data_IF_264013483682
#
_entry.id   IF_264013483682
#
_cell.length_a   1.000
_cell.length_b   1.000
_cell.length_c   1.000
_cell.angle_alpha   90.00
_cell.angle_beta   90.00
_cell.angle_gamma   90.00
#
_symmetry.space_group_name_H-M   'P 1'
#
loop_
_entity.id
_entity.type
_entity.pdbx_description
1 polymer ?
#
# COMPACT_ATOMS: atom_id res chain seq x y z
N UNK A 1 2.68 64.29 -11.18
CA UNK A 1 2.43 63.76 -12.80
C UNK A 1 1.91 62.36 -12.71
N UNK A 2 0.60 61.75 -12.67
CA UNK A 2 0.02 61.30 -13.27
C UNK A 2 0.50 60.40 -14.66
N UNK A 3 0.34 59.07 -14.81
CA UNK A 3 -0.99 58.48 -15.09
C UNK A 3 -0.91 57.42 -14.59
N UNK A 4 -2.13 56.86 -13.61
CA UNK A 4 -3.32 55.87 -13.98
C UNK A 4 -3.50 55.05 -15.05
N UNK A 5 -3.45 53.69 -14.54
CA UNK A 5 -4.61 52.80 -14.55
C UNK A 5 -4.44 51.54 -15.26
N UNK A 6 -4.99 50.45 -14.96
CA UNK A 6 -4.91 48.79 -15.12
C UNK A 6 -5.01 48.45 -16.47
N UNK A 7 -4.33 47.23 -17.63
CA UNK A 7 -4.99 46.23 -18.03
C UNK A 7 -5.71 45.07 -17.46
N UNK A 8 -7.02 44.61 -17.43
CA UNK A 8 -6.94 43.50 -17.40
C UNK A 8 -6.85 42.81 -19.06
N UNK A 9 -6.47 41.40 -18.86
CA UNK A 9 -6.61 40.86 -20.20
C UNK A 9 -6.76 39.79 -19.95
N UNK A 10 -7.96 39.01 -19.96
CA UNK A 10 -8.89 37.48 -20.04
C UNK A 10 -8.33 36.61 -21.03
N UNK A 11 -8.50 36.09 -20.71
CA UNK A 11 -8.08 34.20 -21.86
C UNK A 11 -6.94 33.93 -22.53
N UNK A 12 -6.50 32.43 -22.04
CA UNK A 12 -6.33 31.72 -22.42
C UNK A 12 -6.79 30.27 -21.38
N UNK A 13 -8.17 29.95 -21.27
CA UNK A 13 -8.22 28.85 -21.49
C UNK A 13 -8.02 28.20 -22.72
N UNK A 14 -6.68 27.36 -22.38
CA UNK A 14 -5.90 26.35 -23.61
C UNK A 14 -7.56 25.15 -23.43
N UNK A 15 -8.07 25.08 -24.42
CA UNK A 15 -9.02 23.94 -24.71
C UNK A 15 -8.32 22.46 -25.21
N UNK A 16 -7.81 21.85 -24.49
CA UNK A 16 -6.94 20.50 -24.60
C UNK A 16 -8.28 19.00 -24.63
N UNK A 17 -8.85 19.80 -25.77
CA UNK A 17 -9.75 18.74 -26.43
C UNK A 17 -9.30 18.72 -28.17
N UNK A 18 -8.89 17.45 -28.02
CA UNK A 18 -8.71 16.53 -29.14
C UNK A 18 -6.81 16.56 -29.31
N UNK A 19 -6.32 15.37 -28.66
CA UNK A 19 -6.34 13.92 -29.80
C UNK A 19 -6.03 12.86 -28.75
N UNK A 20 -7.02 12.30 -28.67
CA UNK A 20 -6.94 10.78 -28.13
C UNK A 20 -7.01 10.02 -29.42
N UNK A 21 -6.06 9.58 -29.81
CA UNK A 21 -6.35 7.89 -30.65
C UNK A 21 -7.41 7.46 -30.52
N UNK A 22 -8.06 6.59 -30.89
CA UNK A 22 -9.05 5.75 -31.08
C UNK A 22 -8.78 4.22 -30.22
N UNK A 23 -8.03 4.49 -29.05
CA UNK A 23 -8.34 3.68 -27.89
C UNK A 23 -9.87 3.39 -27.78
N UNK A 24 -10.71 2.19 -27.55
CA UNK A 24 -12.31 2.28 -26.95
C UNK A 24 -12.17 2.51 -25.83
N UNK A 25 -11.92 3.38 -25.38
CA UNK A 25 -11.64 3.30 -23.94
C UNK A 25 -12.96 3.71 -23.14
N UNK A 26 -13.33 2.99 -22.16
CA UNK A 26 -14.96 3.40 -21.50
C UNK A 26 -14.26 4.33 -20.64
N UNK A 27 -15.49 5.32 -20.01
CA UNK A 27 -15.84 6.35 -19.27
C UNK A 27 -14.95 5.91 -17.96
N UNK A 28 -15.16 4.77 -17.48
CA UNK A 28 -14.24 4.63 -16.14
C UNK A 28 -13.37 3.97 -16.70
N UNK A 29 -12.53 3.62 -17.41
CA UNK A 29 -11.07 3.58 -17.80
C UNK A 29 -10.21 4.69 -17.71
N UNK A 30 -11.12 5.65 -18.58
CA UNK A 30 -10.53 6.99 -18.85
C UNK A 30 -10.14 7.86 -16.86
N UNK A 31 -11.55 7.92 -16.10
CA UNK A 31 -11.55 8.20 -15.02
C UNK A 31 -9.95 7.49 -13.71
N UNK A 32 -10.45 6.00 -14.32
CA UNK A 32 -9.10 5.13 -13.68
C UNK A 32 -7.64 5.87 -14.14
N UNK A 33 -7.52 6.12 -15.20
CA UNK A 33 -6.08 6.87 -15.29
C UNK A 33 -5.64 7.78 -15.05
N UNK A 34 -6.92 8.83 -14.84
CA UNK A 34 -6.74 10.17 -14.09
C UNK A 34 -6.58 10.08 -12.88
N UNK A 35 -6.86 8.68 -12.17
CA UNK A 35 -6.47 8.53 -10.86
C UNK A 35 -5.31 8.32 -10.64
N UNK A 36 -4.91 6.93 -11.43
CA UNK A 36 -3.33 6.75 -10.97
C UNK A 36 -2.71 7.31 -11.59
N UNK A 37 -2.50 8.72 -12.68
CA UNK A 37 -1.45 9.64 -13.01
C UNK A 37 -1.76 10.66 -11.42
N UNK A 38 -2.53 10.94 -10.74
CA UNK A 38 -2.72 11.49 -9.71
C UNK A 38 -1.74 10.93 -8.64
N UNK A 39 -2.23 9.88 -8.41
CA UNK A 39 -1.26 9.19 -7.27
C UNK A 39 0.11 8.43 -7.75
N UNK A 40 0.75 8.81 -8.55
CA UNK A 40 2.06 8.60 -9.61
C UNK A 40 2.09 7.27 -9.64
N UNK A 41 1.10 6.10 -10.04
CA UNK A 41 1.20 4.96 -10.56
C UNK A 41 1.77 4.61 -11.89
N UNK A 42 1.65 5.25 -12.60
CA UNK A 42 1.88 4.83 -13.96
C UNK A 42 2.86 6.35 -14.26
N UNK A 43 4.10 5.65 -15.00
CA UNK A 43 5.19 6.06 -15.22
C UNK A 43 5.31 7.15 -15.92
N UNK A 44 6.05 8.18 -15.88
CA UNK A 44 6.00 9.47 -16.26
C UNK A 44 6.56 9.76 -17.76
N UNK A 45 6.49 8.44 -18.25
CA UNK A 45 7.31 8.68 -20.10
C UNK A 45 6.27 7.83 -20.63
N UNK A 46 5.32 7.68 -20.15
CA UNK A 46 4.43 6.69 -20.95
C UNK A 46 3.53 7.30 -21.87
N UNK A 47 3.71 7.26 -23.14
CA UNK A 47 2.68 7.52 -24.06
C UNK A 47 1.36 7.36 -23.65
N UNK A 48 0.06 8.25 -23.55
CA UNK A 48 -1.50 8.11 -23.80
C UNK A 48 -1.33 7.26 -24.52
N UNK A 49 -1.15 7.39 -25.70
CA UNK A 49 -1.86 6.42 -26.85
C UNK A 49 -1.38 5.04 -26.59
N UNK A 50 -0.30 4.98 -25.56
CA UNK A 50 -0.25 3.07 -25.21
C UNK A 50 -1.22 2.94 -24.01
N UNK A 51 -1.52 3.24 -23.57
CA UNK A 51 -2.93 2.89 -22.48
C UNK A 51 -4.02 2.82 -23.26
N UNK A 52 -3.77 0.90 -23.49
CA UNK A 52 -5.58 0.46 -23.81
C UNK A 52 -5.55 -0.32 -22.47
N UNK A 53 -6.99 -0.88 -22.62
CA UNK A 53 -7.73 -1.77 -21.92
C UNK A 53 -6.91 -2.78 -21.42
N UNK A 54 -6.17 -3.48 -22.06
CA UNK A 54 -5.11 -4.94 -21.94
C UNK A 54 -3.92 -4.10 -20.57
N UNK A 55 -3.44 -2.78 -20.93
CA UNK A 55 -2.60 -2.59 -19.56
C UNK A 55 -3.09 -2.27 -18.82
N UNK A 56 -4.25 -1.94 -18.97
CA UNK A 56 -5.11 -1.27 -17.52
C UNK A 56 -5.29 -2.52 -16.76
N UNK A 57 -5.86 -3.54 -17.40
CA UNK A 57 -6.32 -4.96 -16.63
C UNK A 57 -4.79 -5.48 -16.15
N UNK A 58 -3.61 -5.45 -16.67
CA UNK A 58 -2.51 -5.85 -16.38
C UNK A 58 -2.14 -4.86 -14.70
N UNK A 59 -2.10 -3.29 -14.99
CA UNK A 59 -1.58 -2.77 -13.69
C UNK A 59 -2.84 -3.06 -12.51
N UNK A 60 -4.32 -3.17 -12.94
CA UNK A 60 -4.91 -3.76 -11.63
C UNK A 60 -4.84 -4.79 -11.40
N UNK A 61 -4.30 -5.81 -11.97
CA UNK A 61 -3.72 -7.35 -11.69
C UNK A 61 -2.25 -7.19 -10.80
N UNK A 62 -0.91 -6.60 -11.10
CA UNK A 62 -0.14 -6.27 -10.93
C UNK A 62 -0.06 -5.61 -9.48
N UNK A 63 -1.25 -4.71 -8.97
CA UNK A 63 -1.40 -4.08 -8.28
C UNK A 63 -2.23 -4.83 -7.04
N UNK A 64 -2.85 -5.51 -7.57
CA UNK A 64 -3.85 -6.44 -6.38
C UNK A 64 -2.55 -7.47 -6.11
N UNK A 65 -1.93 -8.30 -7.13
CA UNK A 65 -0.90 -9.38 -6.84
C UNK A 65 0.59 -8.99 -5.95
N UNK A 66 1.20 -8.06 -6.54
CA UNK A 66 2.08 -7.23 -5.90
C UNK A 66 1.89 -6.81 -4.32
N UNK A 67 0.89 -5.82 -4.71
CA UNK A 67 0.61 -4.93 -3.87
C UNK A 67 -0.76 -4.79 -2.49
N UNK A 68 -0.94 -5.80 -3.10
CA UNK A 68 -2.38 -6.49 -2.23
C UNK A 68 -3.57 -4.95 -2.57
N UNK A 69 -3.37 -4.05 -3.54
CA UNK A 69 -4.63 -2.75 -3.75
C UNK A 69 -5.76 -3.87 -4.65
N UNK A 70 -7.18 -3.88 -4.15
CA UNK A 70 -7.64 -4.30 -4.57
C UNK A 70 -8.93 -2.96 -5.50
N UNK A 71 -8.42 -2.08 -5.03
CA UNK A 71 -9.24 -0.65 -5.24
C UNK A 71 -8.23 0.04 -5.58
N UNK A 72 -7.75 1.16 -7.02
CA UNK A 72 -7.16 2.03 -6.57
C UNK A 72 -7.70 3.47 -6.01
N UNK A 73 -9.33 3.92 -6.28
CA UNK A 73 -9.77 4.87 -5.35
C UNK A 73 -9.40 4.77 -4.44
N UNK A 74 -9.38 3.81 -3.69
CA UNK A 74 -8.85 3.92 -2.18
C UNK A 74 -7.31 4.27 -1.91
N UNK A 75 -6.63 4.11 -2.83
CA UNK A 75 -5.00 4.69 -2.86
C UNK A 75 -5.13 5.94 -2.36
N UNK A 76 -4.28 6.33 -0.95
CA UNK A 76 -4.39 7.74 -0.81
C UNK A 76 -5.61 8.33 0.71
N UNK A 77 -6.53 7.16 0.50
CA UNK A 77 -7.14 6.96 1.75
C UNK A 77 -6.38 5.69 2.69
N UNK A 78 -5.44 6.13 3.28
CA UNK A 78 -4.84 4.55 4.27
C UNK A 78 -5.44 4.37 5.13
N UNK A 79 -5.94 3.29 5.54
CA UNK A 79 -6.55 2.97 6.62
C UNK A 79 -5.72 3.23 8.01
N UNK A 80 -6.48 4.14 9.34
CA UNK A 80 -5.29 4.05 9.65
C UNK A 80 -4.78 3.10 10.81
N UNK A 81 -5.22 2.53 10.88
CA UNK A 81 -4.80 1.01 11.67
C UNK A 81 -3.30 0.41 11.14
N UNK A 82 -3.35 0.93 10.29
CA UNK A 82 -1.46 0.49 9.42
C UNK A 82 -0.83 1.96 8.77
N UNK A 83 -1.63 3.03 9.82
CA UNK A 83 -0.63 3.97 9.16
C UNK A 83 1.28 4.08 10.06
N UNK A 84 1.25 3.17 10.63
CA UNK A 84 2.81 3.17 11.14
C UNK A 84 3.08 1.36 11.10
N UNK A 85 4.72 1.39 11.23
CA UNK A 85 4.92 -0.34 11.17
C UNK A 85 4.41 -0.87 12.47
N UNK A 86 4.65 0.13 13.58
CA UNK A 86 4.15 -0.33 15.07
C UNK A 86 2.38 -0.76 15.44
N UNK A 87 1.75 0.29 14.58
CA UNK A 87 0.27 0.26 14.52
C UNK A 87 -0.33 -1.04 13.75
N UNK A 88 0.71 -1.24 12.36
CA UNK A 88 0.49 -2.66 11.67
C UNK A 88 0.90 -3.79 12.55
N UNK A 89 2.20 -4.11 13.49
CA UNK A 89 2.27 -5.10 14.35
C UNK A 89 1.38 -4.94 15.23
N UNK A 90 0.56 -4.00 16.25
CA UNK A 90 -0.46 -4.41 17.13
C UNK A 90 -1.74 -4.75 16.31
N UNK A 91 -2.14 -4.51 15.35
CA UNK A 91 -2.97 -5.13 14.73
C UNK A 91 -2.71 -6.35 14.31
N UNK A 92 -1.99 -6.66 13.68
CA UNK A 92 -1.80 -7.95 13.46
C UNK A 92 -1.10 -9.19 14.78
N UNK A 93 -1.08 -8.81 15.63
CA UNK A 93 -1.15 -9.56 16.96
C UNK A 93 -2.57 -9.44 17.68
N UNK A 94 -2.87 -8.37 17.85
CA UNK A 94 -4.20 -8.88 18.04
C UNK A 94 -5.28 -9.31 17.27
N UNK A 95 -5.38 -9.64 15.98
CA UNK A 95 -5.49 -10.38 14.99
C UNK A 95 -5.21 -11.95 15.24
N UNK A 96 -4.14 -12.43 15.65
CA UNK A 96 -3.90 -13.65 15.44
C UNK A 96 -4.03 -13.76 17.18
N UNK A 97 -4.40 -13.21 18.32
CA UNK A 97 -4.86 -13.93 19.47
C UNK A 97 -6.46 -13.69 19.34
N UNK A 98 -7.17 -13.10 18.49
CA UNK A 98 -8.61 -13.15 18.29
C UNK A 98 -8.99 -14.52 17.46
N UNK A 99 -7.71 -15.26 16.70
CA UNK A 99 -7.79 -15.70 16.05
C UNK A 99 -8.29 -15.58 14.45
N UNK A 100 -8.34 -14.30 14.27
CA UNK A 100 -9.04 -13.74 12.82
C UNK A 100 -7.60 -13.45 12.07
N UNK A 101 -7.45 -14.84 11.41
CA UNK A 101 -6.63 -14.71 10.10
C UNK A 101 -6.63 -13.94 9.02
N UNK A 102 -8.07 -13.19 8.54
CA UNK A 102 -8.21 -12.80 7.51
C UNK A 102 -7.59 -11.37 7.89
N UNK A 103 -7.95 -10.61 8.59
CA UNK A 103 -7.09 -9.30 9.29
C UNK A 103 -6.27 -9.14 9.42
N UNK A 104 -5.17 -10.16 9.80
CA UNK A 104 -3.95 -10.87 9.87
C UNK A 104 -3.14 -10.99 8.71
N UNK A 105 -3.61 -11.65 7.86
CA UNK A 105 -3.36 -11.70 6.42
C UNK A 105 -2.82 -10.19 5.99
N UNK A 106 -4.27 -9.20 5.90
CA UNK A 106 -4.00 -7.56 5.72
C UNK A 106 -2.77 -6.87 6.08
N UNK A 107 -2.30 -7.69 7.05
CA UNK A 107 -1.42 -6.96 7.75
C UNK A 107 0.24 -7.40 6.92
N UNK A 108 -0.09 -8.25 6.44
CA UNK A 108 1.27 -8.69 5.21
C UNK A 108 0.78 -8.14 3.82
N UNK A 109 2.39 -8.43 2.97
CA UNK A 109 2.28 -8.23 1.61
C UNK A 109 1.88 -9.31 1.28
N UNK A 110 1.04 -9.00 -0.28
CA UNK A 110 0.58 -10.49 -0.82
C UNK A 110 1.67 -11.39 -0.76
N UNK A 111 1.23 -12.66 -0.89
CA UNK A 111 1.69 -13.91 -0.86
C UNK A 111 2.45 -14.64 0.26
N UNK A 112 2.40 -13.84 1.34
CA UNK A 112 2.89 -14.28 2.85
C UNK A 112 2.22 -15.86 3.13
N UNK A 113 3.17 -16.90 3.26
CA UNK A 113 2.83 -18.27 3.75
C UNK A 113 2.55 -18.06 5.43
N UNK A 114 2.73 -16.99 5.87
CA UNK A 114 2.81 -17.38 7.31
C UNK A 114 1.49 -17.11 7.75
N UNK A 115 0.63 -17.23 7.60
CA UNK A 115 -0.98 -16.69 7.83
C UNK A 115 -1.30 -18.65 8.18
N UNK A 116 -0.67 -18.93 6.99
CA UNK A 116 -0.90 -20.46 6.40
C UNK A 116 -0.11 -21.51 7.92
N UNK A 117 0.41 -21.27 8.36
CA UNK A 117 1.23 -21.66 9.36
C UNK A 117 0.77 -21.51 10.57
N UNK A 118 0.16 -20.51 10.39
CA UNK A 118 -0.98 -20.29 11.90
C UNK A 118 -2.10 -20.75 11.81
N UNK A 119 -2.67 -20.84 10.57
CA UNK A 119 -4.09 -21.66 10.05
C UNK A 119 -3.54 -22.77 10.66
N UNK A 120 -2.90 -23.49 10.27
CA UNK A 120 -2.67 -25.06 10.45
C UNK A 120 -2.39 -25.32 11.80
N UNK A 121 -1.80 -24.52 12.87
CA UNK A 121 -1.36 -24.56 14.37
C UNK A 121 -2.79 -24.66 14.81
N UNK A 122 -3.66 -24.08 14.91
CA UNK A 122 -5.06 -23.87 14.85
C UNK A 122 -5.11 -22.33 16.01
N UNK A 123 -6.48 -22.36 16.41
CA UNK A 123 -6.14 -20.90 17.31
C UNK A 123 -5.71 -20.52 18.63
N UNK A 124 -6.02 -21.76 19.50
CA UNK A 124 -5.60 -21.82 20.66
C UNK A 124 -3.82 -21.48 20.25
N UNK A 125 -3.15 -22.47 19.66
CA UNK A 125 -1.82 -22.84 19.49
C UNK A 125 -1.20 -21.07 19.35
N UNK A 126 -1.89 -20.50 18.14
CA UNK A 126 -1.95 -19.25 17.53
C UNK A 126 -1.68 -18.07 18.35
N UNK A 127 -2.65 -18.15 19.36
CA UNK A 127 -3.12 -17.03 20.55
C UNK A 127 -2.16 -17.10 21.01
N UNK A 128 -1.69 -18.49 21.69
CA UNK A 128 -0.17 -18.57 22.91
C UNK A 128 1.18 -18.05 22.15
N UNK A 129 1.57 -18.26 21.03
CA UNK A 129 2.41 -17.29 20.13
C UNK A 129 2.46 -16.03 20.57
N UNK A 130 0.86 -15.47 20.18
CA UNK A 130 0.98 -14.06 20.16
C UNK A 130 0.93 -13.38 20.75
N UNK A 131 1.00 -14.09 22.22
CA UNK A 131 0.54 -13.30 23.34
C UNK A 131 2.20 -13.25 23.84
N UNK A 132 2.85 -14.81 23.18
CA UNK A 132 4.26 -14.01 23.88
C UNK A 132 5.21 -13.42 22.74
N UNK A 133 4.47 -12.88 22.18
CA UNK A 133 5.14 -11.95 21.14
C UNK A 133 5.28 -10.08 21.80
N UNK A 134 6.69 -10.00 21.86
CA UNK A 134 7.30 -8.94 22.56
C UNK A 134 6.62 -7.31 21.27
N UNK A 135 6.95 -6.24 22.06
CA UNK A 135 7.22 -4.76 20.97
C UNK A 135 8.26 -5.33 20.53
N UNK A 136 8.16 -4.57 19.04
CA UNK A 136 9.07 -4.33 18.10
C UNK A 136 9.85 -2.84 18.41
N UNK A 137 11.29 -3.32 17.98
CA UNK A 137 12.31 -2.08 18.22
C UNK A 137 12.52 -1.53 17.04
N UNK A 138 12.41 -0.42 16.79
CA UNK A 138 13.40 0.38 15.11
C UNK A 138 14.67 0.32 15.35
N UNK A 139 15.32 -0.30 13.72
CA UNK A 139 16.54 -0.57 13.69
C UNK A 139 17.16 1.04 12.85
N UNK A 140 16.22 0.83 11.48
CA UNK A 140 16.32 1.85 10.80
C UNK A 140 15.58 1.64 9.55
N UNK A 141 14.85 2.50 8.79
CA UNK A 141 14.07 3.11 7.76
C UNK A 141 13.72 4.79 7.77
N UNK A 142 13.02 4.58 6.63
CA UNK A 142 12.58 5.41 5.96
C UNK A 142 11.32 5.75 5.76
N UNK A 143 10.28 6.31 4.94
CA UNK A 143 9.11 6.95 4.50
C UNK A 143 8.72 5.90 3.59
N UNK A 144 9.42 4.87 2.96
CA UNK A 144 9.01 3.81 2.04
C UNK A 144 9.40 2.47 2.86
N UNK A 145 10.48 2.04 3.71
CA UNK A 145 11.26 1.05 4.88
C UNK A 145 11.42 1.30 5.73
N UNK A 146 11.07 0.06 6.46
CA UNK A 146 11.60 0.31 7.76
C UNK A 146 11.84 -1.28 8.48
N UNK A 147 12.70 -1.25 9.26
CA UNK A 147 13.15 -2.53 9.81
C UNK A 147 13.34 -2.52 11.33
N UNK A 148 12.70 -3.55 12.13
CA UNK A 148 12.30 -4.02 13.40
C UNK A 148 13.49 -4.87 13.76
N UNK A 149 13.47 -5.15 14.67
CA UNK A 149 14.18 -6.65 15.93
C UNK A 149 12.76 -6.85 16.43
N UNK A 150 12.94 -8.18 16.99
CA UNK A 150 11.79 -9.05 18.22
C UNK A 150 12.63 -9.43 18.71
N UNK A 151 13.05 -9.60 20.09
CA UNK A 151 13.70 -10.46 20.95
C UNK A 151 13.00 -11.37 21.44
N UNK A 152 13.03 -12.53 21.33
CA UNK A 152 12.22 -13.89 22.10
C UNK A 152 13.28 -14.66 22.73
N UNK A 153 12.94 -15.43 24.15
CA UNK A 153 13.81 -16.35 25.06
C UNK A 153 13.15 -17.59 24.44
N UNK A 154 13.49 -18.15 23.89
CA UNK A 154 13.29 -19.97 23.00
C UNK A 154 14.52 -20.43 23.90
N UNK A 155 13.73 -21.35 24.75
CA UNK A 155 14.56 -22.59 25.73
C UNK A 155 15.97 -21.88 26.66
N UNK A 156 15.58 -20.65 27.07
CA UNK A 156 16.50 -19.73 28.09
C UNK A 156 17.77 -19.23 27.15
N UNK A 157 17.50 -19.09 25.76
CA UNK A 157 18.19 -18.29 24.70
C UNK A 157 17.76 -17.39 24.64
N UNK A 158 18.35 -15.66 24.63
CA UNK A 158 17.39 -15.07 23.78
C UNK A 158 17.43 -14.89 22.45
N UNK A 159 17.10 -15.17 21.61
CA UNK A 159 16.79 -14.69 20.12
C UNK A 159 16.45 -13.26 19.62
N UNK A 160 17.47 -12.98 18.73
CA UNK A 160 16.60 -11.12 17.79
C UNK A 160 16.31 -12.05 16.76
N UNK A 161 14.93 -11.80 16.42
CA UNK A 161 14.26 -11.95 14.77
C UNK A 161 13.78 -10.54 13.77
N UNK A 162 14.45 -10.58 13.12
CA UNK A 162 14.18 -9.06 12.16
C UNK A 162 12.95 -9.16 11.62
N UNK A 163 12.13 -8.17 11.00
CA UNK A 163 10.78 -7.88 10.86
C UNK A 163 11.30 -6.88 9.78
N UNK A 164 10.71 -6.71 8.75
CA UNK A 164 10.76 -5.97 7.54
C UNK A 164 9.78 -4.98 7.69
N UNK A 165 8.30 -3.77 7.49
CA UNK A 165 7.79 -2.91 7.19
C UNK A 165 8.19 -2.48 5.36
N UNK A 166 6.97 -2.68 4.90
CA UNK A 166 7.09 -1.67 3.24
C UNK A 166 5.71 -0.59 3.55
N UNK A 167 5.87 0.62 3.07
CA UNK A 167 5.14 1.28 3.16
C UNK A 167 3.83 1.62 2.13
N UNK A 168 2.90 1.36 1.39
CA UNK A 168 2.15 1.49 0.53
C UNK A 168 1.39 2.12 0.04
N UNK A 169 1.67 3.30 0.06
CA UNK A 169 0.58 5.00 -0.08
C UNK A 169 0.02 4.85 0.72
N UNK A 170 0.78 5.09 2.29
CA UNK A 170 0.24 5.52 3.49
C UNK A 170 -0.07 4.41 4.09
N UNK A 171 0.00 3.18 3.93
CA UNK A 171 -0.23 1.95 4.22
C UNK A 171 0.83 1.30 4.88
N UNK A 172 1.31 0.71 6.13
CA UNK A 172 2.23 -0.23 6.25
C UNK A 172 2.26 -1.35 6.28
N UNK A 173 2.64 -2.33 5.91
CA UNK A 173 3.02 -3.89 5.26
C UNK A 173 3.95 -4.71 5.86
N UNK A 174 3.47 -6.17 6.64
CA UNK A 174 4.77 -6.80 6.93
C UNK A 174 5.46 -7.12 5.48
N UNK A 175 7.03 -6.93 5.40
CA UNK A 175 7.39 -7.53 4.33
C UNK A 175 7.97 -8.99 4.80
N UNK A 176 7.78 -9.96 4.61
CA UNK A 176 8.72 -10.81 4.69
C UNK A 176 9.67 -11.17 3.55
N UNK A 177 10.87 -11.54 3.86
CA UNK A 177 12.05 -11.71 2.97
C UNK A 177 12.41 -13.37 2.75
#
# INVERSE_FOLDING_TARGET
MRCLIPIFLATLFINSTNCLAENNLTHEEIELIEIMEEKGILPHDIDNNQIDSNYLQFIKLMLKNEYGIDDIRKVGNPDPRFSSPEKTWQVYKHALIRGDFALAEKCHMPKSRHIEIYKKLGKEKTKEIALAMRNIERISGDDKMAKYRIRRNIEGNEITFYIYFTNLFGEWRIKQL
#
